data_IF_413752775626
#
_entry.id   IF_413752775626
#
_cell.length_a   1.000
_cell.length_b   1.000
_cell.length_c   1.000
_cell.angle_alpha   90.00
_cell.angle_beta   90.00
_cell.angle_gamma   90.00
#
_symmetry.space_group_name_H-M   'P 1'
#
loop_
_entity.id
_entity.type
_entity.pdbx_description
1 polymer ?
#
# COMPACT_ATOMS: atom_id res chain seq x y z
N UNK A 1 -20.01 -8.78 -11.38
CA UNK A 1 -18.97 -9.48 -10.81
C UNK A 1 -18.09 -8.67 -11.21
N UNK A 2 -17.72 -8.29 -12.87
CA UNK A 2 -16.69 -8.15 -13.35
C UNK A 2 -16.59 -6.41 -13.36
N UNK A 3 -17.86 -6.02 -13.58
CA UNK A 3 -18.02 -4.58 -13.19
C UNK A 3 -17.37 -3.75 -12.19
N UNK A 4 -17.75 -4.56 -11.03
CA UNK A 4 -17.38 -4.30 -9.70
C UNK A 4 -15.33 -4.17 -9.83
N UNK A 5 -14.88 -5.54 -10.22
CA UNK A 5 -13.19 -5.69 -10.12
C UNK A 5 -12.82 -4.90 -11.07
N UNK A 6 -13.36 -4.13 -12.14
CA UNK A 6 -12.95 -3.01 -12.71
C UNK A 6 -12.95 -1.62 -12.19
N UNK A 7 -14.07 -1.37 -11.67
CA UNK A 7 -14.63 -0.22 -10.92
C UNK A 7 -12.86 0.09 -9.61
N UNK A 8 -13.05 -1.32 -9.19
CA UNK A 8 -11.73 -1.47 -8.32
C UNK A 8 -10.60 -0.94 -8.31
N UNK A 9 -10.11 -1.10 -9.82
CA UNK A 9 -8.83 -1.88 -10.12
C UNK A 9 -8.57 -0.56 -11.07
N UNK A 10 -9.44 0.12 -11.92
CA UNK A 10 -9.23 1.09 -13.34
C UNK A 10 -8.22 2.68 -12.41
N UNK A 11 -8.76 3.00 -11.25
CA UNK A 11 -7.89 4.25 -11.05
C UNK A 11 -6.44 3.95 -10.48
N UNK A 12 -6.36 2.61 -10.23
CA UNK A 12 -4.54 2.12 -9.82
C UNK A 12 -3.84 2.07 -11.02
N UNK A 13 -4.35 1.52 -12.07
CA UNK A 13 -3.95 1.80 -13.57
C UNK A 13 -3.82 2.88 -13.83
N UNK A 14 -4.53 3.79 -14.05
CA UNK A 14 -4.77 5.09 -14.26
C UNK A 14 -3.96 6.03 -14.08
N UNK A 15 -3.14 5.89 -12.44
CA UNK A 15 -2.67 6.22 -11.71
C UNK A 15 -1.14 5.78 -11.88
N UNK A 16 -0.81 4.66 -11.73
CA UNK A 16 0.39 4.11 -12.20
C UNK A 16 0.60 4.51 -13.71
N UNK A 17 0.09 4.48 -14.66
CA UNK A 17 0.54 4.60 -15.63
C UNK A 17 0.45 6.33 -16.08
N UNK A 18 -0.24 7.38 -15.32
CA UNK A 18 0.01 8.40 -15.29
C UNK A 18 1.12 9.14 -14.60
N UNK A 19 1.79 8.52 -13.90
CA UNK A 19 3.02 8.70 -13.24
C UNK A 19 4.49 8.32 -13.97
N UNK A 20 4.01 6.89 -14.48
CA UNK A 20 5.30 6.27 -15.16
C UNK A 20 5.38 7.05 -16.53
N UNK A 21 4.39 7.68 -17.35
CA UNK A 21 4.53 8.43 -18.68
C UNK A 21 5.03 9.47 -18.70
N UNK A 22 4.63 10.28 -17.09
CA UNK A 22 5.46 11.37 -16.76
C UNK A 22 7.00 11.46 -16.67
N UNK A 23 7.51 10.28 -16.39
CA UNK A 23 8.78 9.95 -15.88
C UNK A 23 9.77 10.42 -17.16
N UNK A 24 10.14 11.52 -17.64
CA UNK A 24 10.73 11.72 -18.60
C UNK A 24 12.35 11.74 -18.80
N UNK A 25 13.07 11.59 -17.73
CA UNK A 25 14.38 11.74 -17.67
C UNK A 25 14.73 10.00 -17.69
N UNK A 26 14.92 9.55 -16.88
CA UNK A 26 15.50 8.46 -16.56
C UNK A 26 13.63 7.08 -16.19
N UNK A 27 14.05 6.30 -17.41
CA UNK A 27 12.38 5.61 -17.35
C UNK A 27 13.07 4.50 -16.29
N UNK A 28 12.29 4.23 -15.40
CA UNK A 28 12.56 2.86 -14.20
C UNK A 28 12.33 1.68 -15.46
N UNK A 29 13.17 0.47 -14.45
CA UNK A 29 12.98 -0.61 -14.63
C UNK A 29 11.51 -1.40 -14.79
N UNK A 30 11.09 -1.74 -15.61
CA UNK A 30 9.17 -2.08 -15.51
C UNK A 30 9.28 -3.20 -14.71
N UNK A 31 10.42 -4.08 -14.60
CA UNK A 31 10.47 -5.56 -13.94
C UNK A 31 10.31 -4.65 -11.90
N UNK A 32 11.49 -3.39 -12.13
CA UNK A 32 11.05 -3.53 -10.61
C UNK A 32 10.34 -2.60 -9.85
N UNK A 33 9.63 -2.24 -11.09
CA UNK A 33 7.96 -1.76 -10.59
C UNK A 33 6.92 -2.74 -10.50
N UNK A 34 7.03 -3.65 -11.12
CA UNK A 34 6.15 -5.06 -11.20
C UNK A 34 6.72 -5.65 -9.60
N UNK A 35 7.81 -5.75 -9.33
CA UNK A 35 8.41 -6.11 -8.05
C UNK A 35 7.95 -5.45 -7.08
N UNK A 36 8.00 -4.23 -6.60
CA UNK A 36 7.47 -3.37 -5.90
C UNK A 36 5.73 -3.47 -5.69
N UNK A 37 5.26 -3.32 -6.91
CA UNK A 37 3.25 -3.42 -6.99
C UNK A 37 3.09 -5.06 -6.60
N UNK A 38 4.09 -5.83 -6.48
CA UNK A 38 3.64 -7.15 -5.87
C UNK A 38 4.39 -7.23 -5.04
N UNK A 39 5.20 -6.93 -4.23
CA UNK A 39 5.69 -6.93 -2.68
C UNK A 39 4.24 -5.82 -1.58
N UNK A 40 4.23 -4.86 -2.27
CA UNK A 40 2.94 -4.60 -2.31
C UNK A 40 1.69 -4.91 -1.77
N UNK A 41 1.13 -6.04 -2.54
CA UNK A 41 0.30 -6.95 -2.14
C UNK A 41 0.35 -7.80 -1.47
N UNK A 42 1.63 -7.92 -1.79
CA UNK A 42 2.15 -9.23 -0.42
C UNK A 42 1.78 -8.40 1.27
N UNK A 43 2.57 -7.69 1.30
CA UNK A 43 2.32 -6.77 2.23
C UNK A 43 1.08 -6.17 3.20
N UNK A 44 -0.31 -6.37 2.33
CA UNK A 44 -1.23 -5.75 2.77
C UNK A 44 -2.26 -6.76 3.74
N UNK A 45 -1.36 -8.76 3.18
CA UNK A 45 -1.84 -9.09 3.64
C UNK A 45 -1.10 -9.85 5.50
N UNK A 46 0.38 -9.04 5.77
CA UNK A 46 0.67 -9.17 6.93
C UNK A 46 -0.12 -7.88 8.02
N UNK A 47 -0.33 -6.71 7.17
CA UNK A 47 -0.97 -5.40 7.35
C UNK A 47 -1.98 -5.79 8.02
N UNK A 48 -3.01 -7.01 7.70
CA UNK A 48 -4.49 -7.34 8.00
C UNK A 48 -4.06 -8.31 9.13
N UNK A 49 -3.44 -8.81 9.23
CA UNK A 49 -2.84 -9.48 10.30
C UNK A 49 -2.08 -8.83 11.10
N UNK A 50 -1.45 -8.29 11.04
CA UNK A 50 -0.62 -7.29 12.54
C UNK A 50 -2.02 -6.38 12.87
N UNK A 51 -2.48 -5.64 11.84
CA UNK A 51 -3.93 -4.55 12.12
C UNK A 51 -5.02 -5.81 13.16
N UNK A 52 -5.59 -7.20 12.38
CA UNK A 52 -6.19 -7.61 13.22
C UNK A 52 -5.79 -8.02 14.83
N UNK A 53 -4.58 -8.86 14.88
CA UNK A 53 -3.66 -8.95 16.15
C UNK A 53 -3.63 -7.65 17.24
N UNK A 54 -3.60 -6.50 16.62
CA UNK A 54 -3.59 -5.39 17.86
C UNK A 54 -4.83 -4.86 17.49
N UNK A 55 -5.75 -5.12 16.87
CA UNK A 55 -7.14 -4.93 17.76
C UNK A 55 -7.61 -5.85 18.59
N UNK A 56 -7.66 -6.80 18.51
CA UNK A 56 -8.05 -8.03 19.36
C UNK A 56 -7.26 -7.52 20.24
N UNK A 57 -6.13 -7.08 20.51
CA UNK A 57 -5.34 -6.82 22.02
C UNK A 57 -6.03 -5.44 22.29
N UNK A 58 -6.26 -4.75 21.37
CA UNK A 58 -6.82 -3.02 21.99
C UNK A 58 -8.49 -3.76 22.88
N UNK A 59 -9.08 -4.37 21.92
CA UNK A 59 -10.07 -4.87 22.34
C UNK A 59 -9.92 -5.31 24.05
N UNK A 60 -9.32 -6.05 24.55
CA UNK A 60 -9.33 -6.39 25.93
C UNK A 60 -9.14 -5.06 26.43
N UNK A 61 -8.66 -4.06 26.22
CA UNK A 61 -8.49 -2.92 27.50
C UNK A 61 -9.78 -1.92 26.74
N UNK A 62 -10.30 -1.40 26.21
CA UNK A 62 -11.13 -0.83 26.04
C UNK A 62 -12.51 -1.46 25.50
N UNK A 63 -13.59 -0.43 25.54
CA UNK A 63 -14.89 -0.93 24.59
C UNK A 63 -14.90 -1.09 23.75
N UNK A 64 -15.41 -1.57 22.38
CA UNK A 64 -14.82 -1.45 21.23
C UNK A 64 -16.19 -0.23 20.68
N UNK A 65 -17.22 0.06 21.24
CA UNK A 65 -18.28 0.85 20.72
C UNK A 65 -17.86 2.52 21.60
N UNK A 66 -16.45 2.46 21.86
CA UNK A 66 -16.26 3.91 22.83
C UNK A 66 -15.50 5.00 21.28
N UNK A 67 -15.84 6.28 21.86
CA UNK A 67 -15.23 6.86 20.80
C UNK A 67 -13.50 7.01 20.61
N UNK A 68 -12.97 6.77 21.93
CA UNK A 68 -11.59 6.63 22.27
C UNK A 68 -10.87 5.70 21.31
N UNK A 69 -11.72 4.20 21.06
CA UNK A 69 -11.37 3.34 21.18
C UNK A 69 -11.38 2.85 19.30
N UNK A 70 -12.52 3.50 18.07
CA UNK A 70 -12.24 3.65 17.18
C UNK A 70 -11.48 4.66 16.44
N UNK A 71 -11.14 5.96 17.70
CA UNK A 71 -9.77 6.61 17.00
C UNK A 71 -8.27 6.01 17.06
N UNK A 72 -7.99 5.13 17.86
CA UNK A 72 -7.01 4.64 18.66
C UNK A 72 -6.51 3.45 17.46
N UNK A 73 -8.36 2.58 17.15
CA UNK A 73 -8.15 1.64 16.48
C UNK A 73 -7.55 1.87 15.03
N UNK A 74 -8.32 3.07 14.04
CA UNK A 74 -8.34 3.60 13.10
C UNK A 74 -7.04 4.14 12.85
N UNK A 75 -6.88 5.55 13.23
CA UNK A 75 -6.06 6.45 13.14
C UNK A 75 -4.11 5.93 13.99
N UNK A 76 -4.11 4.99 14.74
CA UNK A 76 -3.23 5.07 15.31
C UNK A 76 -2.74 3.35 15.16
N UNK A 77 -3.56 2.83 15.47
CA UNK A 77 -3.42 0.76 15.22
C UNK A 77 -3.11 0.76 13.57
N UNK A 78 -4.47 0.55 12.95
CA UNK A 78 -4.48 0.34 11.43
C UNK A 78 -3.33 1.25 10.32
N UNK A 79 -4.02 2.81 10.52
CA UNK A 79 -3.17 3.64 9.89
C UNK A 79 -1.40 3.19 10.03
N UNK A 80 -0.71 3.69 11.56
CA UNK A 80 0.57 3.39 11.40
C UNK A 80 1.19 2.06 11.09
N UNK A 81 0.48 0.86 10.90
CA UNK A 81 0.38 -0.34 10.82
C UNK A 81 0.79 -0.53 9.09
N UNK A 82 -0.25 0.13 8.21
CA UNK A 82 -0.26 -0.09 7.43
C UNK A 82 1.04 1.06 6.52
N UNK A 83 1.10 2.52 6.98
CA UNK A 83 1.93 2.95 6.46
C UNK A 83 3.46 2.62 6.82
N UNK A 84 3.91 2.07 7.90
CA UNK A 84 4.96 1.30 7.99
C UNK A 84 5.03 0.32 7.24
N UNK A 85 4.70 0.01 6.80
CA UNK A 85 4.78 -1.30 6.37
C UNK A 85 5.02 -1.25 4.81
N UNK A 86 4.08 -0.16 4.22
CA UNK A 86 4.03 0.19 2.78
C UNK A 86 5.46 1.09 2.71
N UNK A 87 5.67 1.96 3.56
CA UNK A 87 7.32 2.59 3.62
C UNK A 87 8.63 0.93 3.61
N UNK A 88 8.61 0.57 4.40
CA UNK A 88 9.03 -0.68 4.72
C UNK A 88 9.28 -1.85 3.34
N UNK A 89 8.26 -1.48 2.93
CA UNK A 89 8.52 -2.31 1.09
C UNK A 89 9.22 -1.60 0.16
N UNK A 90 9.45 -0.16 0.00
CA UNK A 90 10.03 1.04 -0.16
C UNK A 90 11.43 0.99 -0.12
N UNK A 91 11.70 0.44 1.25
CA UNK A 91 12.88 0.97 2.19
C UNK A 91 13.64 -0.31 2.04
N UNK A 92 13.43 -1.15 2.23
CA UNK A 92 14.01 -2.32 1.88
C UNK A 92 13.99 -2.95 -0.16
N UNK A 93 13.20 -2.41 -0.80
CA UNK A 93 12.60 -2.74 -2.22
C UNK A 93 13.72 -1.69 -3.10
N UNK A 94 14.35 -0.51 -2.92
CA UNK A 94 14.68 0.45 -3.50
C UNK A 94 15.53 1.29 -3.33
N UNK A 95 15.52 1.26 -2.03
CA UNK A 95 16.11 2.04 -1.34
C UNK A 95 18.08 2.37 -1.30
N UNK A 96 18.25 1.27 -1.13
CA UNK A 96 19.70 0.70 -2.09
C UNK A 96 19.88 0.43 -3.49
N UNK A 97 19.15 0.28 -4.73
CA UNK A 97 18.79 0.14 -5.83
C UNK A 97 19.44 1.12 -6.15
N UNK A 98 20.63 0.68 -7.13
CA UNK A 98 20.72 1.60 -8.33
C UNK A 98 20.06 2.70 -9.24
N UNK A 99 19.01 1.60 -9.51
CA UNK A 99 17.85 2.49 -10.43
C UNK A 99 17.25 3.72 -9.80
N UNK A 100 17.62 3.64 -7.90
CA UNK A 100 17.05 4.75 -7.13
C UNK A 100 18.53 6.31 -7.43
N UNK A 101 18.21 6.66 -8.55
CA UNK A 101 18.97 7.99 -8.81
C UNK A 101 18.24 9.26 -8.41
N UNK A 102 16.94 9.70 -9.00
CA UNK A 102 16.59 11.17 -8.92
C UNK A 102 15.38 11.11 -7.62
N UNK A 103 14.80 12.33 -7.53
CA UNK A 103 13.60 12.55 -6.42
C UNK A 103 12.37 11.68 -6.79
N UNK A 104 12.28 11.92 -8.26
CA UNK A 104 11.05 11.44 -8.74
C UNK A 104 10.63 9.91 -8.74
N UNK A 105 12.00 9.15 -9.04
CA UNK A 105 11.90 7.66 -8.89
C UNK A 105 11.41 7.43 -7.07
N UNK A 106 12.04 7.88 -5.93
CA UNK A 106 11.17 7.69 -4.69
C UNK A 106 9.58 8.01 -4.91
N UNK A 107 9.23 8.69 -5.56
CA UNK A 107 7.74 9.07 -5.70
C UNK A 107 7.17 7.90 -6.43
N UNK A 108 7.41 7.96 -7.85
CA UNK A 108 7.04 6.53 -8.43
C UNK A 108 6.74 5.54 -7.69
N UNK A 109 8.10 4.63 -6.91
CA UNK A 109 8.48 3.56 -6.31
C UNK A 109 7.16 3.49 -4.83
N UNK A 110 6.77 4.81 -4.34
CA UNK A 110 6.49 5.02 -3.12
C UNK A 110 4.77 4.86 -3.75
N UNK A 111 4.34 5.30 -4.96
CA UNK A 111 3.28 5.39 -5.29
C UNK A 111 3.09 4.09 -6.00
N UNK A 112 3.40 3.30 -6.49
CA UNK A 112 3.62 1.76 -7.14
C UNK A 112 3.63 0.71 -5.70
N UNK A 113 4.30 0.97 -4.84
CA UNK A 113 4.18 -0.06 -3.69
C UNK A 113 3.00 0.29 -3.14
N UNK A 114 2.12 1.39 -2.89
CA UNK A 114 1.46 1.95 -2.47
C UNK A 114 -0.44 1.57 -3.11
N UNK A 115 -0.15 1.40 -4.76
CA UNK A 115 -1.00 1.34 -5.37
C UNK A 115 -1.44 -0.46 -5.98
N UNK A 116 -0.30 -1.40 -5.44
CA UNK A 116 0.02 -2.81 -5.34
C UNK A 116 -0.50 -2.76 -3.97
N UNK A 117 -0.63 -2.55 -2.78
CA UNK A 117 -1.37 -2.75 -1.47
C UNK A 117 -2.50 -2.65 -1.36
N UNK A 118 -2.98 -0.97 -2.16
CA UNK A 118 -4.51 -0.79 -2.53
C UNK A 118 -5.59 -1.42 -3.70
N UNK A 119 -4.73 -2.32 -4.76
CA UNK A 119 -4.95 -3.54 -5.52
C UNK A 119 -5.54 -4.60 -4.89
N UNK A 120 -4.73 -4.90 -3.72
CA UNK A 120 -5.64 -6.28 -3.08
C UNK A 120 -6.55 -6.06 -1.85
N UNK A 121 -6.25 -5.25 -1.44
CA UNK A 121 -7.49 -4.30 -0.46
C UNK A 121 -8.79 -4.11 -1.40
N UNK A 122 -9.04 -3.37 -2.25
CA UNK A 122 -10.37 -2.96 -3.41
C UNK A 122 -11.16 -4.49 -3.60
N UNK A 123 -9.77 -5.29 -3.93
CA UNK A 123 -10.40 -6.66 -4.33
C UNK A 123 -11.45 -6.94 -3.43
N UNK A 124 -10.53 -7.54 -2.45
CA UNK A 124 -11.40 -7.90 -0.93
C UNK A 124 -12.49 -7.23 -0.17
N UNK A 125 -12.47 -5.98 -0.58
CA UNK A 125 -13.46 -5.05 -0.16
C UNK A 125 -14.97 -5.34 -0.73
N UNK A 126 -14.64 -5.82 -2.35
CA UNK A 126 -15.93 -5.42 -3.42
C UNK A 126 -16.01 -6.82 -3.63
N UNK A 127 -15.15 -7.63 -3.71
CA UNK A 127 -15.83 -9.01 -3.80
C UNK A 127 -16.11 -9.99 -2.66
#
# INVERSE_FOLDING_TARGET
MVGALIMATAPLWALLTFFYVRDRYDKEPRLLLVQLFVRGMLVTLLAAALSLAGIQLLSAFLPTNSWPYLLIENFVLVALVEEYLKYFVVWRGVYFHPAFNEPYDGMLYAITASLGFAALENILYVT
#
